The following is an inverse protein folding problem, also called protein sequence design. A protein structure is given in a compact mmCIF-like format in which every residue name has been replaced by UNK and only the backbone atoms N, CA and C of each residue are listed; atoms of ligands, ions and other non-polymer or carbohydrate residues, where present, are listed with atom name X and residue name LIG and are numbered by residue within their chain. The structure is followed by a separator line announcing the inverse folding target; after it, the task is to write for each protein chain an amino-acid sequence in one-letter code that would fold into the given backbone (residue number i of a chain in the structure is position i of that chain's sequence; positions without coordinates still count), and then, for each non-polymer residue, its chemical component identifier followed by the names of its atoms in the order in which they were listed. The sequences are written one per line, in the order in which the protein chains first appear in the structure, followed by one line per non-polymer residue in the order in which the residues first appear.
data_IF_480535908674
#
_entry.id   IF_480535908674
#
_cell.length_a   1.000
_cell.length_b   1.000
_cell.length_c   1.000
_cell.angle_alpha   90.00
_cell.angle_beta   90.00
_cell.angle_gamma   90.00
#
_symmetry.space_group_name_H-M   'P 1'
#
loop_
_entity.id
_entity.type
_entity.pdbx_description
1 polymer ?
#
# COMPACT_ATOMS: atom_id res chain seq x y z
N UNK A 1 4.70 -13.46 -7.27
CA UNK A 1 4.35 -12.08 -6.23
C UNK A 1 3.17 -11.92 -5.89
N UNK A 2 3.24 -11.40 -5.09
CA UNK A 2 2.10 -11.32 -3.98
C UNK A 2 1.82 -9.51 -4.21
N UNK A 3 0.33 -9.50 -4.17
CA UNK A 3 -0.02 -7.91 -4.52
C UNK A 3 -1.07 -7.79 -3.08
N UNK A 4 -0.63 -6.61 -2.25
CA UNK A 4 -1.25 -5.82 -1.46
C UNK A 4 -1.61 -4.74 -1.83
N UNK A 5 -3.11 -4.52 -1.69
CA UNK A 5 -4.16 -2.74 -2.13
C UNK A 5 -4.00 -2.42 -0.83
N UNK A 6 -3.23 -0.80 -1.29
CA UNK A 6 -3.89 -0.12 -0.42
C UNK A 6 -4.55 1.22 -0.70
N UNK A 7 -5.87 1.67 0.35
CA UNK A 7 -6.30 2.62 0.19
C UNK A 7 -5.78 3.80 0.69
N UNK A 8 -5.48 5.14 0.19
CA UNK A 8 -4.47 5.83 1.13
C UNK A 8 -5.46 7.53 0.89
N UNK A 9 -5.88 8.26 1.41
CA UNK A 9 -5.88 10.17 1.09
C UNK A 9 -4.70 10.75 0.28
N UNK A 10 -4.15 10.29 -0.94
CA UNK A 10 -3.16 10.89 -1.34
C UNK A 10 -3.43 11.98 -2.34
N UNK A 11 -5.04 12.40 -2.32
CA UNK A 11 -4.93 14.15 -2.29
C UNK A 11 -5.49 15.05 -1.29
N UNK A 12 -6.55 16.11 -1.55
CA UNK A 12 -7.06 16.77 -0.76
C UNK A 12 -6.79 17.21 0.74
N UNK A 13 -7.43 17.59 1.62
CA UNK A 13 -6.60 18.51 2.77
C UNK A 13 -5.94 17.51 4.17
N UNK A 14 -6.06 16.09 3.18
CA UNK A 14 -5.59 14.66 4.65
C UNK A 14 -4.27 14.15 4.10
N UNK A 15 -3.99 14.57 3.15
CA UNK A 15 -3.03 13.98 1.71
C UNK A 15 -1.91 13.67 2.87
N UNK A 16 -1.49 14.50 3.72
CA UNK A 16 -0.04 14.28 4.52
C UNK A 16 -0.15 12.84 5.13
N UNK A 17 -1.56 12.40 5.88
CA UNK A 17 -1.48 11.27 6.42
C UNK A 17 -1.73 9.94 5.69
N UNK A 18 -2.20 10.37 4.24
CA UNK A 18 -1.79 9.05 3.09
C UNK A 18 -0.65 8.85 3.00
N UNK A 19 0.09 10.24 2.85
CA UNK A 19 1.45 9.90 2.34
C UNK A 19 2.63 9.58 3.36
N UNK A 20 2.50 9.60 4.71
CA UNK A 20 3.11 8.98 5.57
C UNK A 20 3.05 7.42 6.15
N UNK A 21 1.53 7.48 5.66
CA UNK A 21 1.08 5.73 6.18
C UNK A 21 1.85 5.45 4.39
N UNK A 22 1.59 5.88 3.39
CA UNK A 22 2.42 5.13 2.36
C UNK A 22 3.90 5.01 2.20
N UNK A 23 4.59 5.81 3.23
CA UNK A 23 6.01 5.09 3.24
C UNK A 23 6.15 4.40 4.27
N UNK A 24 5.38 4.13 5.36
CA UNK A 24 5.54 3.27 6.25
C UNK A 24 5.07 1.50 5.64
N UNK A 25 4.39 1.90 4.63
CA UNK A 25 4.10 0.47 3.92
C UNK A 25 5.16 0.01 3.08
N UNK A 26 5.82 1.08 2.19
CA UNK A 26 6.67 0.91 1.42
C UNK A 26 7.93 0.46 2.14
N UNK A 27 7.90 0.61 3.30
CA UNK A 27 9.21 0.59 3.81
C UNK A 27 9.09 -1.15 4.69
N UNK A 28 7.81 -1.20 4.72
CA UNK A 28 7.83 -2.67 5.65
C UNK A 28 7.58 -3.75 3.93
N UNK A 29 7.04 -3.23 2.76
CA UNK A 29 7.14 -4.16 1.81
C UNK A 29 8.83 -4.46 1.12
N UNK A 30 9.57 -3.04 1.20
CA UNK A 30 10.99 -3.42 1.09
C UNK A 30 11.86 -4.15 2.15
N UNK A 31 11.36 -4.12 3.11
CA UNK A 31 11.97 -5.16 4.50
C UNK A 31 11.76 -6.51 4.30
N UNK A 32 10.83 -6.68 3.92
CA UNK A 32 10.00 -8.25 3.99
C UNK A 32 9.79 -8.80 2.33
N UNK A 33 9.92 -8.30 1.21
CA UNK A 33 10.22 -8.98 -0.05
C UNK A 33 11.87 -9.11 -0.14
N UNK A 34 12.29 -10.40 -0.83
CA UNK A 34 10.98 -11.41 -1.02
C UNK A 34 11.09 -12.25 -0.02
N UNK A 35 9.60 -12.68 -0.11
CA UNK A 35 8.77 -13.60 1.05
C UNK A 35 9.00 -15.07 0.54
N UNK A 36 9.61 -15.88 1.24
CA UNK A 36 9.58 -17.26 0.75
C UNK A 36 8.54 -18.04 1.30
N UNK A 37 7.68 -18.60 0.67
CA UNK A 37 6.91 -19.09 1.00
C UNK A 37 6.75 -20.76 -0.36
N UNK A 38 6.47 -22.33 1.42
CA UNK A 38 6.99 -23.21 0.05
C UNK A 38 7.88 -23.43 -1.07
N UNK A 39 9.14 -23.09 -0.28
CA UNK A 39 10.51 -23.10 -0.76
C UNK A 39 10.69 -22.16 -1.79
N UNK A 40 9.64 -21.17 -2.93
CA UNK A 40 9.39 -20.28 -3.72
C UNK A 40 9.26 -18.76 -3.00
N UNK A 41 10.14 -17.99 -4.08
CA UNK A 41 10.22 -16.63 -3.47
C UNK A 41 9.19 -15.62 -4.48
N UNK A 42 8.91 -14.98 -3.56
CA UNK A 42 7.50 -14.09 -3.64
C UNK A 42 8.31 -12.88 -3.73
N UNK A 43 8.16 -11.61 -4.63
CA UNK A 43 8.02 -10.33 -4.65
C UNK A 43 6.76 -9.62 -4.17
N UNK A 44 7.25 -8.71 -3.61
CA UNK A 44 5.73 -7.88 -2.59
C UNK A 44 5.48 -6.62 -3.97
N UNK A 45 4.15 -6.24 -4.16
CA UNK A 45 3.93 -5.19 -5.08
C UNK A 45 2.73 -4.75 -4.15
N UNK A 46 3.00 -3.59 -4.06
CA UNK A 46 1.77 -2.45 -3.35
C UNK A 46 1.16 -1.82 -4.25
N UNK A 47 -0.15 -1.75 -4.33
CA UNK A 47 -0.92 -1.11 -5.52
C UNK A 47 -1.93 -0.31 -4.38
N UNK A 48 -1.15 0.92 -4.88
CA UNK A 48 -2.05 2.01 -4.11
C UNK A 48 -2.59 2.93 -5.11
N UNK A 49 -3.80 3.10 -4.24
CA UNK A 49 -4.92 4.11 -4.51
C UNK A 49 -5.89 5.10 -3.84
N UNK A 50 -5.76 6.43 -4.95
CA UNK A 50 -5.98 7.60 -3.60
C UNK A 50 -7.19 7.45 -3.39
N UNK A 51 -8.24 7.37 -2.49
CA UNK A 51 -9.94 7.82 -1.89
C UNK A 51 -10.61 8.89 -1.98
N UNK A 52 -9.00 10.15 -1.85
CA UNK A 52 -9.22 11.31 -1.65
C UNK A 52 -10.59 11.37 -0.58
N UNK A 53 -9.99 10.75 0.91
CA UNK A 53 -10.54 11.03 2.21
C UNK A 53 -11.98 10.59 2.07
N UNK A 54 -12.95 9.89 0.30
CA UNK A 54 -14.15 9.70 0.15
C UNK A 54 -13.82 8.27 0.85
N UNK A 55 -14.98 7.50 1.91
CA UNK A 55 -15.50 6.38 2.02
C UNK A 55 -15.90 5.54 0.71
N UNK A 56 -16.91 6.27 -0.11
CA UNK A 56 -17.47 5.62 -1.10
C UNK A 56 -16.24 5.09 -2.13
N UNK A 57 -15.07 5.95 -2.52
CA UNK A 57 -14.20 5.91 -3.17
C UNK A 57 -13.25 4.87 -2.73
N UNK A 58 -13.08 4.27 -1.21
CA UNK A 58 -12.02 3.43 -0.58
C UNK A 58 -12.65 2.22 -0.91
N UNK A 59 -13.88 1.85 -1.17
CA UNK A 59 -14.48 0.83 -1.39
C UNK A 59 -14.64 -0.24 -2.94
N UNK A 60 -14.30 1.02 -3.73
CA UNK A 60 -14.29 0.72 -5.38
C UNK A 60 -12.68 0.97 -5.67
#
# INVERSE_FOLDING_TARGET
MIKIGNQAVLSGEYRSFGEEQLVSVELAASKLSPVRIGGFDYEIEVVTKDDEGNPEKAFL
#
